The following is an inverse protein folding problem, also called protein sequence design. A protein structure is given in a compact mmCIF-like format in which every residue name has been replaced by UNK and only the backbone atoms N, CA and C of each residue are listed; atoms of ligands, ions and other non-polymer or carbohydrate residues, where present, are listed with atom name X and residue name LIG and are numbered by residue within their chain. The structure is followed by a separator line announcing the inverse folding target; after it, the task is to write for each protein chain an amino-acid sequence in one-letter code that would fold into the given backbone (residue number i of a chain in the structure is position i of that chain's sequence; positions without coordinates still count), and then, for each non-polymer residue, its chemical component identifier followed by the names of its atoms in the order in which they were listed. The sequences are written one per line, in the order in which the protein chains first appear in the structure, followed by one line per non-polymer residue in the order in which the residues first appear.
data_IF_994553864177
#
_entry.id   IF_994553864177
#
_cell.length_a   1.000
_cell.length_b   1.000
_cell.length_c   1.000
_cell.angle_alpha   90.00
_cell.angle_beta   90.00
_cell.angle_gamma   90.00
#
_symmetry.space_group_name_H-M   'P 1'
#
loop_
_entity.id
_entity.type
_entity.pdbx_description
1 polymer ?
#
# COMPACT_ATOMS: atom_id res chain seq x y z
N UNK A 1 21.51 -1.62 -6.13
CA UNK A 1 20.03 -2.42 -6.44
C UNK A 1 19.83 -3.94 -5.58
N UNK A 2 19.02 -3.12 -4.30
CA UNK A 2 19.41 -4.63 -3.11
C UNK A 2 17.79 -5.05 -3.51
N UNK A 3 16.88 -4.54 -4.13
CA UNK A 3 15.52 -4.73 -3.92
C UNK A 3 14.66 -4.67 -4.93
N UNK A 4 13.84 -5.52 -4.77
CA UNK A 4 13.12 -5.89 -6.00
C UNK A 4 12.30 -5.78 -6.69
N UNK A 5 11.33 -4.44 -5.97
CA UNK A 5 10.54 -3.36 -6.17
C UNK A 5 10.63 -2.87 -5.28
N UNK A 6 10.17 -1.35 -5.41
CA UNK A 6 9.85 0.00 -4.84
C UNK A 6 8.44 0.47 -4.82
N UNK A 7 8.31 1.57 -3.50
CA UNK A 7 7.30 2.08 -4.03
C UNK A 7 7.78 3.76 -3.60
N UNK A 8 7.78 4.79 -4.36
CA UNK A 8 7.93 6.03 -4.71
C UNK A 8 6.33 6.85 -4.35
N UNK A 9 6.26 7.57 -3.08
CA UNK A 9 5.22 8.19 -2.96
C UNK A 9 5.55 9.47 -2.64
N UNK A 10 4.72 10.16 -2.83
CA UNK A 10 4.77 12.41 -3.04
C UNK A 10 5.25 12.55 -1.01
N UNK A 11 5.47 13.15 -0.84
CA UNK A 11 5.52 13.79 0.64
C UNK A 11 4.32 14.54 0.95
N UNK A 12 3.29 14.86 -0.14
CA UNK A 12 2.25 15.62 0.20
C UNK A 12 1.41 15.31 -0.78
N UNK A 13 0.97 14.03 -0.68
CA UNK A 13 -0.31 13.77 -1.34
C UNK A 13 -1.71 12.85 -0.98
N UNK A 14 -2.91 12.92 -1.67
CA UNK A 14 -4.10 12.06 -1.66
C UNK A 14 -4.55 11.42 -2.39
N UNK A 15 -5.14 10.75 -1.70
CA UNK A 15 -6.24 9.94 -2.83
C UNK A 15 -5.31 8.64 -3.84
N UNK A 16 -3.96 8.34 -3.86
CA UNK A 16 -3.17 7.64 -3.99
C UNK A 16 -2.27 7.86 -5.14
N UNK A 17 -2.48 9.22 -5.52
CA UNK A 17 -2.31 9.71 -6.65
C UNK A 17 -0.42 9.99 -6.76
N UNK A 18 0.25 9.58 -7.64
CA UNK A 18 1.42 10.13 -8.29
C UNK A 18 1.87 9.22 -7.35
N UNK A 19 1.96 8.39 -7.01
CA UNK A 19 2.44 6.74 -6.63
C UNK A 19 2.99 6.13 -7.44
N UNK A 20 4.03 6.05 -7.49
CA UNK A 20 5.09 5.32 -8.43
C UNK A 20 5.58 4.02 -8.02
N UNK A 21 5.15 2.53 -8.52
CA UNK A 21 5.80 1.48 -8.00
C UNK A 21 6.69 1.44 -9.44
N UNK A 22 7.61 0.40 -8.70
CA UNK A 22 9.05 0.47 -9.77
C UNK A 22 9.21 -1.12 -9.42
N UNK A 23 9.24 -1.69 -10.20
CA UNK A 23 9.86 -3.52 -9.99
C UNK A 23 11.26 -4.06 -11.16
N UNK A 24 12.19 -4.24 -10.82
CA UNK A 24 12.89 -4.31 -11.46
C UNK A 24 12.57 -6.36 -12.03
N UNK A 25 12.98 -6.23 -13.23
CA UNK A 25 12.96 -7.49 -14.13
C UNK A 25 14.29 -8.65 -13.50
N UNK A 26 13.75 -10.00 -13.11
CA UNK A 26 14.72 -10.79 -12.64
C UNK A 26 15.59 -11.37 -14.18
N UNK A 27 17.13 -11.67 -13.75
CA UNK A 27 17.69 -11.52 -14.80
C UNK A 27 18.03 -10.46 -15.85
N UNK A 28 17.56 -9.39 -15.61
CA UNK A 28 17.38 -8.00 -16.62
C UNK A 28 18.00 -7.01 -15.78
N UNK A 29 18.45 -5.65 -17.05
CA UNK A 29 19.23 -4.37 -16.34
C UNK A 29 17.72 -3.71 -16.51
N UNK A 30 16.41 -4.57 -17.05
CA UNK A 30 15.39 -3.73 -17.27
C UNK A 30 14.30 -3.51 -15.90
N UNK A 31 13.75 -2.38 -16.20
CA UNK A 31 12.86 -1.75 -14.84
C UNK A 31 11.60 -1.64 -15.48
N UNK A 32 10.06 -2.19 -14.62
CA UNK A 32 8.71 -1.78 -15.14
C UNK A 32 8.07 -1.05 -14.08
N UNK A 33 7.68 -0.09 -14.60
CA UNK A 33 7.06 1.01 -13.53
C UNK A 33 5.52 1.49 -14.30
N UNK A 34 4.89 1.29 -13.02
CA UNK A 34 3.68 1.90 -13.36
C UNK A 34 2.67 3.22 -11.79
N UNK A 35 2.45 4.23 -12.68
CA UNK A 35 1.79 5.39 -11.72
C UNK A 35 0.80 5.19 -12.18
N UNK A 36 0.06 6.40 -11.15
CA UNK A 36 -1.24 6.18 -11.19
C UNK A 36 -1.39 8.26 -11.56
N UNK A 37 -2.27 8.86 -12.36
CA UNK A 37 -2.79 10.26 -11.95
C UNK A 37 -4.56 10.19 -12.06
N UNK A 38 -4.69 11.46 -12.27
CA UNK A 38 -6.29 11.69 -12.62
C UNK A 38 -7.25 11.05 -13.49
N UNK A 39 -6.40 10.86 -14.50
CA UNK A 39 -6.68 10.26 -16.41
C UNK A 39 -6.59 8.80 -15.86
N UNK A 40 -5.82 8.24 -15.31
CA UNK A 40 -5.62 6.83 -15.19
C UNK A 40 -4.38 5.92 -14.53
N UNK A 41 -4.29 5.10 -14.52
CA UNK A 41 -2.92 4.15 -14.88
C UNK A 41 -1.87 3.74 -16.04
N UNK A 42 -0.78 4.36 -15.45
CA UNK A 42 0.23 4.84 -16.80
C UNK A 42 1.11 3.24 -16.52
N UNK A 43 1.74 2.54 -17.45
CA UNK A 43 2.20 1.91 -17.20
C UNK A 43 4.30 2.14 -18.46
N UNK A 44 5.16 1.81 -18.07
CA UNK A 44 6.45 1.71 -18.61
C UNK A 44 7.50 1.10 -18.42
N UNK A 45 8.51 1.15 -19.30
CA UNK A 45 9.89 0.45 -18.83
C UNK A 45 11.41 1.30 -18.97
N UNK A 46 12.01 1.03 -18.29
CA UNK A 46 12.95 1.38 -19.19
C UNK A 46 14.48 0.33 -18.71
N UNK A 47 15.05 0.70 -19.62
CA UNK A 47 16.57 -0.40 -19.72
C UNK A 47 17.74 -0.45 -19.02
N UNK A 48 17.46 0.78 -18.22
CA UNK A 48 18.64 0.95 -17.54
C UNK A 48 18.17 2.13 -16.23
N UNK A 49 18.80 1.72 -15.10
CA UNK A 49 18.98 2.84 -13.76
C UNK A 49 18.88 4.60 -14.37
N UNK A 50 19.73 4.82 -15.26
CA UNK A 50 19.97 5.89 -15.73
C UNK A 50 18.80 6.20 -16.69
N UNK A 51 18.32 5.09 -17.72
CA UNK A 51 17.38 5.40 -18.12
C UNK A 51 15.42 5.74 -17.19
N UNK A 52 15.64 4.69 -16.39
CA UNK A 52 14.60 5.08 -15.16
C UNK A 52 14.87 6.71 -14.50
N UNK A 53 15.69 6.98 -14.21
CA UNK A 53 15.97 7.92 -13.60
C UNK A 53 15.52 9.41 -14.26
N UNK A 54 15.40 9.21 -15.96
CA UNK A 54 15.12 10.36 -16.51
C UNK A 54 13.36 9.94 -16.44
N UNK A 55 13.05 8.55 -16.90
CA UNK A 55 11.56 8.53 -16.73
C UNK A 55 10.63 9.38 -15.38
N UNK A 56 11.44 8.95 -14.66
CA UNK A 56 10.93 9.47 -13.15
C UNK A 56 10.64 10.73 -13.08
N UNK A 57 11.68 11.54 -13.14
CA UNK A 57 12.24 12.88 -13.29
C UNK A 57 11.47 13.74 -13.85
N UNK A 58 10.74 13.31 -15.04
CA UNK A 58 9.51 14.01 -15.71
C UNK A 58 8.29 13.59 -15.30
N UNK A 59 7.88 12.63 -14.76
CA UNK A 59 6.46 12.27 -13.46
C UNK A 59 6.68 12.30 -12.95
N UNK A 60 7.51 12.50 -11.77
CA UNK A 60 7.74 13.17 -10.40
C UNK A 60 7.48 14.59 -10.35
N UNK A 61 7.95 15.59 -11.32
CA UNK A 61 8.39 17.03 -11.47
C UNK A 61 9.10 17.21 -10.43
N UNK A 62 8.36 18.73 -9.50
CA UNK A 62 9.86 19.57 -8.36
C UNK A 62 9.34 18.78 -7.32
N UNK A 63 8.34 17.75 -6.92
CA UNK A 63 7.40 17.47 -5.85
C UNK A 63 9.05 16.57 -4.92
N UNK A 64 8.43 16.59 -3.54
CA UNK A 64 9.57 15.65 -2.80
C UNK A 64 9.28 14.53 -2.73
N UNK A 65 9.47 13.15 -2.53
CA UNK A 65 8.87 11.61 -2.62
C UNK A 65 10.23 10.95 -1.76
N UNK A 66 8.97 10.13 -1.14
CA UNK A 66 9.90 9.05 0.39
C UNK A 66 9.77 7.51 -0.78
N UNK A 67 10.96 7.04 -0.71
CA UNK A 67 11.13 5.89 -1.38
C UNK A 67 10.90 4.33 -0.65
N UNK A 68 10.15 3.59 -0.34
CA UNK A 68 9.70 2.42 0.50
C UNK A 68 9.82 1.17 -0.47
N UNK A 69 10.52 0.53 0.43
CA UNK A 69 10.92 -0.77 -0.22
C UNK A 69 9.46 -1.62 -0.36
N UNK A 70 9.14 -2.37 -1.29
CA UNK A 70 8.21 -3.06 -1.56
C UNK A 70 8.19 -4.64 -0.90
N UNK A 71 7.02 -4.39 0.23
CA UNK A 71 6.67 -5.72 1.13
C UNK A 71 5.67 -6.83 0.36
N UNK A 72 5.45 -7.81 0.40
CA UNK A 72 4.60 -8.96 -0.11
C UNK A 72 3.47 -8.79 0.59
N UNK A 73 2.60 -8.17 0.11
CA UNK A 73 1.24 -8.08 0.62
C UNK A 73 0.12 -9.26 0.35
N UNK A 74 -0.72 -9.62 1.39
CA UNK A 74 -1.65 -10.78 0.97
C UNK A 74 -2.55 -10.12 -0.01
N UNK A 75 -3.92 -10.94 -0.86
CA UNK A 75 -4.05 -10.47 -1.76
C UNK A 75 -5.58 -10.93 -1.42
N UNK A 76 -6.49 -10.03 -2.23
CA UNK A 76 -7.67 -10.73 -2.09
C UNK A 76 -8.23 -10.74 -3.56
N UNK A 77 -9.05 -12.09 -4.04
CA UNK A 77 -8.96 -12.47 -5.26
C UNK A 77 -8.20 -11.48 -6.64
N UNK A 78 -6.94 -11.77 -6.22
CA UNK A 78 -5.59 -11.12 -6.93
C UNK A 78 -5.27 -9.53 -6.82
N UNK A 79 -6.20 -8.70 -5.52
CA UNK A 79 -6.18 -7.60 -5.79
C UNK A 79 -5.49 -7.19 -4.44
N UNK A 80 -4.89 -6.39 -4.10
CA UNK A 80 -4.12 -5.74 -3.17
C UNK A 80 -5.15 -5.18 -2.20
N UNK A 81 -4.45 -5.15 -0.84
CA UNK A 81 -5.60 -4.86 0.25
C UNK A 81 -4.41 -4.31 1.11
N UNK A 82 -5.21 -3.25 2.16
CA UNK A 82 -4.43 -3.04 3.75
C UNK A 82 -5.67 -3.18 4.36
N UNK A 83 -5.04 -2.89 5.83
CA UNK A 83 -6.05 -3.21 7.25
C UNK A 83 -6.25 -1.92 7.25
N UNK A 84 -7.54 -1.08 7.62
CA UNK A 84 -7.50 0.46 8.11
C UNK A 84 -7.66 0.29 9.28
N UNK A 85 -7.45 0.34 10.38
CA UNK A 85 -7.78 0.91 11.83
C UNK A 85 -7.95 2.16 11.86
N UNK A 86 -9.22 2.49 12.78
CA UNK A 86 -9.99 3.55 13.03
C UNK A 86 -9.17 3.63 14.53
N UNK A 87 -8.48 4.75 14.88
CA UNK A 87 -8.51 4.99 16.44
C UNK A 87 -9.41 6.67 16.74
N UNK A 88 -9.73 6.69 17.80
CA UNK A 88 -10.51 7.77 18.35
C UNK A 88 -9.99 8.24 19.80
N UNK A 89 -9.90 9.84 20.29
CA UNK A 89 -9.82 10.00 21.66
C UNK A 89 -10.74 10.16 22.33
N UNK A 90 -11.50 9.46 23.11
CA UNK A 90 -12.57 10.14 23.59
C UNK A 90 -12.16 11.62 24.55
N UNK A 91 -13.25 11.98 25.14
CA UNK A 91 -13.33 13.29 26.18
C UNK A 91 -11.92 13.54 27.51
N UNK A 92 -12.13 12.02 27.68
CA UNK A 92 -10.87 11.61 28.69
C UNK A 92 -9.55 11.49 28.79
N UNK A 93 -9.52 11.85 26.73
CA UNK A 93 -8.00 11.91 26.23
C UNK A 93 -7.92 10.03 25.67
N UNK A 94 -8.63 9.02 26.10
CA UNK A 94 -8.10 7.68 25.97
C UNK A 94 -8.42 7.10 24.87
N UNK A 95 -7.25 6.49 24.17
CA UNK A 95 -7.74 5.83 22.79
C UNK A 95 -8.22 4.69 22.79
N UNK A 96 -9.11 4.95 21.49
CA UNK A 96 -9.35 3.20 21.69
C UNK A 96 -10.03 2.81 20.38
N UNK A 97 -9.83 1.91 19.77
CA UNK A 97 -10.28 1.67 18.03
C UNK A 97 -11.71 1.48 18.02
N UNK A 98 -11.87 2.29 17.20
CA UNK A 98 -13.44 2.23 16.61
C UNK A 98 -13.97 1.81 15.25
N UNK A 99 -12.97 1.37 14.51
CA UNK A 99 -13.27 1.02 13.24
C UNK A 99 -12.30 0.28 12.93
N UNK A 100 -12.25 -1.38 12.18
CA UNK A 100 -11.29 -1.89 11.19
C UNK A 100 -11.81 -2.04 10.39
N UNK A 101 -11.14 -2.32 9.52
CA UNK A 101 -11.60 -2.80 7.88
C UNK A 101 -10.45 -3.09 6.76
N UNK A 102 -10.22 -4.08 5.97
CA UNK A 102 -9.67 -4.52 5.15
C UNK A 102 -10.25 -3.28 3.55
N UNK A 103 -9.26 -3.00 3.19
CA UNK A 103 -9.34 -1.91 1.95
C UNK A 103 -8.81 -2.87 0.87
N UNK A 104 -9.62 -3.26 -0.24
CA UNK A 104 -9.14 -4.14 -1.45
C UNK A 104 -9.45 -2.86 -2.30
N UNK A 105 -8.31 -3.06 -3.17
CA UNK A 105 -8.24 -2.31 -4.54
C UNK A 105 -8.85 -2.38 -5.62
N UNK A 106 -9.25 -1.86 -6.64
CA UNK A 106 -9.53 -2.57 -8.08
C UNK A 106 -7.95 -3.43 -8.12
N UNK A 107 -8.58 -4.27 -9.57
CA UNK A 107 -7.82 -5.07 -10.77
C UNK A 107 -7.03 -4.60 -10.96
N UNK A 108 -5.80 -4.77 -10.81
CA UNK A 108 -4.58 -3.83 -11.37
C UNK A 108 -3.62 -2.78 -10.97
N UNK A 109 -4.47 -2.43 -10.07
CA UNK A 109 -3.88 -1.32 -9.29
C UNK A 109 -3.03 -1.60 -8.54
N UNK A 110 -2.17 -0.54 -8.11
CA UNK A 110 -0.68 -0.01 -7.27
C UNK A 110 -1.17 0.07 -6.16
N UNK A 111 -2.56 0.36 -5.42
CA UNK A 111 -2.89 1.18 -4.35
C UNK A 111 -3.97 0.39 -3.61
N UNK A 112 -4.59 -0.33 -2.72
CA UNK A 112 -5.99 -0.68 -1.96
C UNK A 112 -6.33 0.55 -1.66
N UNK A 113 -6.22 1.69 -2.71
CA UNK A 113 -7.47 2.52 -2.12
C UNK A 113 -9.05 2.57 -2.91
N UNK A 114 -10.43 2.64 -1.74
CA UNK A 114 -11.24 2.76 -2.27
C UNK A 114 -12.14 3.35 -2.92
N UNK A 115 -11.34 4.57 -2.87
CA UNK A 115 -12.01 6.25 -4.18
C UNK A 115 -11.44 5.98 -4.76
N UNK A 116 -10.73 4.76 -5.39
CA UNK A 116 -10.54 4.42 -6.87
C UNK A 116 -11.28 2.96 -7.60
N UNK A 117 -12.52 3.01 -7.51
CA UNK A 117 -12.84 1.73 -7.49
C UNK A 117 -12.86 0.47 -6.24
N UNK A 118 -12.56 0.75 -5.62
CA UNK A 118 -12.08 -0.34 -4.46
C UNK A 118 -13.23 -0.76 -3.35
N UNK A 119 -13.11 -1.58 -3.06
CA UNK A 119 -14.22 -1.86 -1.67
C UNK A 119 -13.65 -2.67 -0.13
N UNK A 120 -14.37 -2.55 0.73
CA UNK A 120 -13.74 -2.77 1.77
C UNK A 120 -14.44 -4.04 2.69
N UNK A 121 -13.66 -5.16 3.12
CA UNK A 121 -14.35 -6.49 3.68
C UNK A 121 -13.65 -6.21 5.13
N UNK A 122 -14.49 -7.25 6.03
CA UNK A 122 -14.11 -7.55 7.44
C UNK A 122 -12.91 -8.25 7.37
N UNK A 123 -11.97 -7.56 8.35
CA UNK A 123 -10.72 -8.44 8.37
C UNK A 123 -10.44 -9.55 8.71
N UNK A 124 -11.45 -10.42 9.89
CA UNK A 124 -11.35 -11.51 10.46
C UNK A 124 -11.60 -12.72 9.13
N UNK A 125 -12.98 -11.91 8.09
CA UNK A 125 -13.72 -12.84 6.79
C UNK A 125 -11.62 -13.15 5.82
N UNK A 126 -11.14 -12.14 5.93
CA UNK A 126 -9.83 -12.11 5.23
C UNK A 126 -9.24 -12.80 5.42
N UNK A 127 -8.54 -12.96 6.88
CA UNK A 127 -7.66 -13.65 7.55
C UNK A 127 -8.34 -15.11 7.35
N UNK A 128 -9.20 -15.32 7.55
CA UNK A 128 -9.87 -16.63 7.98
C UNK A 128 -9.70 -17.31 6.31
N UNK A 129 -10.07 -16.58 5.54
CA UNK A 129 -9.91 -17.21 3.70
C UNK A 129 -8.81 -17.14 3.43
N UNK A 130 -7.62 -16.21 3.82
CA UNK A 130 -6.45 -16.59 3.28
C UNK A 130 -5.26 -17.57 4.45
N UNK A 131 -5.73 -17.74 5.67
CA UNK A 131 -4.74 -18.81 6.70
C UNK A 131 -5.62 -20.22 6.78
N UNK A 132 -6.54 -19.87 6.35
CA UNK A 132 -7.71 -20.89 6.65
C UNK A 132 -7.69 -22.04 8.49
N UNK A 133 -7.41 -21.06 8.80
CA UNK A 133 -7.38 -21.16 10.41
C UNK A 133 -7.71 -20.14 11.02
N UNK A 134 -8.53 -20.67 12.10
CA UNK A 134 -9.35 -19.20 13.10
C UNK A 134 -8.47 -18.54 14.35
N UNK A 135 -7.47 -19.99 14.64
CA UNK A 135 -6.55 -19.17 15.58
C UNK A 135 -5.62 -18.63 15.14
N UNK A 136 -5.15 -18.58 13.91
CA UNK A 136 -4.04 -17.67 12.97
C UNK A 136 -4.59 -16.32 12.84
N UNK A 137 -5.77 -16.54 12.22
CA UNK A 137 -6.59 -15.52 11.86
C UNK A 137 -6.60 -14.72 13.23
N UNK A 138 -7.01 -15.12 14.76
CA UNK A 138 -7.27 -14.55 15.95
C UNK A 138 -5.53 -13.74 16.31
N UNK A 139 -5.06 -14.32 16.38
CA UNK A 139 -3.12 -14.41 16.75
C UNK A 139 -3.01 -12.99 15.47
N UNK A 140 -3.16 -12.63 14.33
CA UNK A 140 -2.80 -11.89 13.58
C UNK A 140 -4.12 -10.43 14.02
N UNK A 141 -4.93 -10.93 14.21
CA UNK A 141 -6.15 -9.58 14.84
C UNK A 141 -5.89 -9.03 15.78
N UNK A 142 -5.18 -9.88 16.99
CA UNK A 142 -4.45 -9.07 18.09
C UNK A 142 -3.15 -8.53 18.13
N UNK A 143 -2.69 -8.96 17.23
CA UNK A 143 -0.94 -8.17 16.92
C UNK A 143 -1.54 -6.81 16.02
N UNK A 144 -2.38 -7.11 15.21
CA UNK A 144 -2.85 -5.28 14.39
C UNK A 144 -3.66 -4.56 15.74
N UNK A 145 -4.35 -5.05 16.42
CA UNK A 145 -4.55 -4.24 17.58
C UNK A 145 -3.88 -3.44 18.65
N UNK A 146 -2.94 -4.24 19.14
CA UNK A 146 -1.78 -3.96 19.56
C UNK A 146 -0.60 -2.88 19.10
N UNK A 147 0.05 -3.07 17.40
CA UNK A 147 0.25 -2.05 17.16
C UNK A 147 -0.38 -0.90 16.80
N UNK A 148 -1.54 -1.35 16.45
CA UNK A 148 -2.78 0.51 16.27
C UNK A 148 -2.25 0.94 17.30
N UNK A 149 -2.77 0.32 18.92
CA UNK A 149 -2.75 1.25 19.83
C UNK A 149 -1.50 1.77 20.31
N UNK A 150 -0.69 0.86 20.53
CA UNK A 150 1.15 1.34 20.95
C UNK A 150 1.28 2.28 20.04
N UNK A 151 1.00 2.54 18.30
CA UNK A 151 1.23 3.77 17.58
C UNK A 151 0.40 4.61 18.09
N UNK A 152 -0.71 4.94 18.41
CA UNK A 152 -1.87 5.68 19.08
C UNK A 152 -1.21 6.60 20.37
N UNK A 153 -0.15 5.41 21.34
CA UNK A 153 0.14 6.33 22.48
C UNK A 153 1.19 7.17 21.99
N UNK A 154 2.00 6.91 20.83
CA UNK A 154 3.69 7.47 20.94
C UNK A 154 3.32 8.68 19.60
N UNK A 155 2.08 9.18 19.29
CA UNK A 155 1.56 10.42 18.34
C UNK A 155 0.47 10.95 19.35
#
# INVERSE_FOLDING_TARGET
NKYHGVYIKPVNGSLGRNIIKVVKRPGSKRYIYQYRRSEGVFRGSASSMAALRRKLHGIMGRRHYIVQKQINLIRSGGNILDVRVLIQKDHTGESSITGMACRVGRNGAITSNISSGGYALKVSQVLRSRFHSEEKANEIMESIRYVALEAARTL
#
